data_IF_006811897789
#
_entry.id   IF_006811897789
#
_cell.length_a   1.000
_cell.length_b   1.000
_cell.length_c   1.000
_cell.angle_alpha   90.00
_cell.angle_beta   90.00
_cell.angle_gamma   90.00
#
_symmetry.space_group_name_H-M   'P 1'
#
loop_
_entity.id
_entity.type
_entity.pdbx_description
1 polymer ?
#
# COMPACT_ATOMS: atom_id res chain seq x y z
N UNK A 1 -19.80 35.82 -33.43
CA UNK A 1 -19.24 35.25 -31.97
C UNK A 1 -18.42 33.76 -32.55
N UNK A 2 -17.27 33.65 -32.46
CA UNK A 2 -16.57 32.42 -32.63
C UNK A 2 -17.20 31.16 -31.84
N UNK A 3 -17.37 29.99 -31.83
CA UNK A 3 -17.45 29.10 -31.20
C UNK A 3 -16.83 28.16 -30.99
N UNK A 4 -16.52 27.42 -29.95
CA UNK A 4 -15.30 26.76 -29.33
C UNK A 4 -13.67 26.61 -29.36
N UNK A 5 -13.52 27.20 -28.34
CA UNK A 5 -12.00 27.10 -27.51
C UNK A 5 -11.58 25.40 -27.79
N UNK A 6 -11.28 24.71 -28.65
CA UNK A 6 -10.75 23.33 -28.74
C UNK A 6 -9.36 23.08 -27.97
N UNK A 7 -9.26 23.28 -26.15
CA UNK A 7 -8.02 22.89 -25.93
C UNK A 7 -7.26 21.98 -26.46
N UNK A 8 -6.65 22.40 -27.21
CA UNK A 8 -5.62 21.06 -27.92
C UNK A 8 -5.02 20.62 -26.54
N UNK A 9 -5.31 19.63 -26.07
CA UNK A 9 -4.26 18.53 -25.35
C UNK A 9 -2.94 17.97 -25.82
N UNK A 10 -1.75 18.50 -25.60
CA UNK A 10 -0.42 18.33 -26.14
C UNK A 10 -0.60 17.19 -25.40
N UNK A 11 -0.30 15.27 -26.21
CA UNK A 11 -0.07 14.66 -25.40
C UNK A 11 1.82 14.64 -24.65
N UNK A 12 1.57 14.17 -24.03
CA UNK A 12 2.49 13.73 -22.56
C UNK A 12 2.84 12.46 -22.51
N UNK A 13 4.32 12.43 -21.52
CA UNK A 13 4.52 11.14 -21.98
C UNK A 13 3.84 10.50 -20.79
N UNK A 14 2.92 11.15 -20.08
CA UNK A 14 1.95 10.59 -18.66
C UNK A 14 0.99 10.20 -19.27
N UNK A 15 0.57 10.25 -20.76
CA UNK A 15 -0.70 10.33 -21.09
C UNK A 15 -0.52 8.74 -21.72
N UNK A 16 0.81 7.94 -21.62
CA UNK A 16 0.87 7.15 -22.22
C UNK A 16 0.40 5.84 -21.72
N UNK A 17 -0.30 4.36 -22.00
CA UNK A 17 -0.79 3.69 -21.33
C UNK A 17 0.05 2.94 -20.25
N UNK A 18 0.05 2.31 -19.05
CA UNK A 18 0.35 2.19 -17.97
C UNK A 18 1.40 0.65 -18.47
N UNK A 19 0.53 -0.20 -19.50
CA UNK A 19 1.60 -1.27 -19.81
C UNK A 19 3.13 -1.12 -20.55
N UNK A 20 2.85 0.77 -21.06
CA UNK A 20 3.85 0.55 -22.35
C UNK A 20 4.81 0.90 -21.15
N UNK A 21 4.68 2.02 -20.08
CA UNK A 21 5.48 2.69 -19.14
C UNK A 21 5.84 1.07 -18.73
N UNK A 22 5.74 0.47 -18.10
CA UNK A 22 6.08 -1.11 -17.36
C UNK A 22 7.28 -1.64 -18.72
N UNK A 23 6.75 -2.00 -19.62
CA UNK A 23 7.71 -2.27 -20.70
C UNK A 23 8.73 -1.46 -20.70
N UNK A 24 8.46 0.19 -21.38
CA UNK A 24 10.21 0.94 -21.15
C UNK A 24 10.96 0.12 -19.32
N UNK A 25 10.31 0.97 -18.43
CA UNK A 25 11.31 -0.12 -17.34
C UNK A 25 11.88 -1.55 -17.51
N UNK A 26 10.83 -2.23 -17.72
CA UNK A 26 11.76 -3.71 -17.97
C UNK A 26 13.10 -3.52 -19.24
N UNK A 27 12.73 -2.65 -19.87
CA UNK A 27 13.72 -2.52 -21.25
C UNK A 27 15.31 -1.97 -20.22
N UNK A 28 15.25 -1.46 -19.04
CA UNK A 28 16.10 -0.49 -18.25
C UNK A 28 16.15 -1.11 -17.10
N UNK A 29 15.49 -1.96 -16.48
CA UNK A 29 15.41 -2.84 -15.61
C UNK A 29 15.82 -4.69 -15.66
N UNK A 30 16.29 -5.05 -16.75
CA UNK A 30 16.25 -6.18 -17.56
C UNK A 30 17.21 -7.15 -16.55
N UNK A 31 16.37 -8.48 -15.95
CA UNK A 31 17.09 -9.32 -14.79
C UNK A 31 18.20 -10.32 -15.90
N UNK A 32 18.37 -9.63 -16.58
CA UNK A 32 19.46 -10.51 -17.68
C UNK A 32 20.85 -9.92 -17.71
N UNK A 33 20.72 -8.74 -16.97
CA UNK A 33 22.43 -7.34 -16.48
C UNK A 33 22.58 -8.48 -15.21
N UNK A 34 23.57 -7.95 -15.49
CA UNK A 34 24.63 -7.99 -13.79
C UNK A 34 23.83 -7.86 -12.54
N UNK A 35 24.13 -8.45 -11.69
CA UNK A 35 23.59 -8.57 -9.72
C UNK A 35 23.43 -7.48 -9.37
N UNK A 36 24.70 -6.91 -10.26
CA UNK A 36 24.82 -5.24 -9.43
C UNK A 36 24.30 -4.33 -10.01
N UNK A 37 24.27 -3.97 -11.74
CA UNK A 37 24.05 -3.17 -12.48
C UNK A 37 22.19 -3.64 -12.25
N UNK A 38 21.65 -4.50 -11.85
CA UNK A 38 20.39 -4.69 -11.62
C UNK A 38 19.11 -4.23 -10.01
N UNK A 39 20.58 -4.36 -9.52
CA UNK A 39 20.30 -3.26 -7.87
C UNK A 39 20.51 -2.14 -7.94
N UNK A 40 21.62 -1.48 -8.99
CA UNK A 40 21.60 -0.07 -9.18
C UNK A 40 20.24 0.54 -10.31
N UNK A 41 19.43 -0.11 -11.06
CA UNK A 41 18.22 -0.09 -11.62
C UNK A 41 17.26 -0.11 -10.64
N UNK A 42 17.15 -0.84 -9.43
CA UNK A 42 16.03 -1.33 -8.91
C UNK A 42 16.06 0.08 -7.78
N UNK A 43 17.10 0.41 -7.51
CA UNK A 43 17.36 1.62 -6.47
C UNK A 43 17.49 2.77 -7.38
N UNK A 44 17.72 3.03 -8.24
CA UNK A 44 16.98 4.54 -9.28
C UNK A 44 15.70 4.07 -9.36
N UNK A 45 15.29 3.57 -9.92
CA UNK A 45 13.76 3.36 -9.99
C UNK A 45 12.70 4.22 -8.58
N UNK A 46 13.83 3.29 -7.40
CA UNK A 46 13.24 3.97 -6.06
C UNK A 46 13.34 5.07 -5.24
N UNK A 47 14.28 5.93 -6.30
CA UNK A 47 15.25 7.04 -5.80
C UNK A 47 14.60 8.27 -6.54
N UNK A 48 14.60 7.96 -7.89
CA UNK A 48 14.57 9.06 -9.19
C UNK A 48 13.05 8.63 -9.37
N UNK A 49 13.47 7.92 -10.65
CA UNK A 49 11.73 7.58 -11.63
C UNK A 49 10.51 7.83 -10.56
N UNK A 50 10.32 7.12 -9.57
CA UNK A 50 9.09 6.73 -8.93
C UNK A 50 8.36 8.71 -8.76
N UNK A 51 9.05 9.27 -8.43
CA UNK A 51 9.04 10.71 -8.15
C UNK A 51 8.28 12.12 -9.14
N UNK A 52 8.86 11.03 -10.34
CA UNK A 52 8.60 11.99 -11.39
C UNK A 52 6.68 12.60 -12.19
N UNK A 53 6.25 11.08 -11.40
CA UNK A 53 4.58 11.46 -11.75
C UNK A 53 3.89 10.42 -11.24
N UNK A 54 2.45 10.05 -10.91
CA UNK A 54 1.54 9.41 -10.66
C UNK A 54 1.34 7.96 -11.40
N UNK A 55 1.73 8.30 -12.56
CA UNK A 55 1.84 7.05 -13.39
C UNK A 55 3.13 6.26 -13.30
N UNK A 56 4.35 6.70 -13.40
CA UNK A 56 5.47 6.24 -13.10
C UNK A 56 5.65 6.16 -11.74
N UNK A 57 5.00 6.32 -10.84
CA UNK A 57 5.07 5.92 -9.34
C UNK A 57 4.29 5.11 -9.36
N UNK A 58 2.87 4.51 -10.61
CA UNK A 58 2.56 3.18 -10.08
C UNK A 58 3.43 1.99 -11.00
N UNK A 59 3.85 2.36 -12.19
CA UNK A 59 4.93 1.52 -12.95
C UNK A 59 6.26 1.17 -12.41
N UNK A 60 6.68 1.90 -11.41
CA UNK A 60 7.47 1.74 -10.60
C UNK A 60 7.75 0.85 -9.22
N UNK A 61 6.26 0.90 -8.65
CA UNK A 61 6.27 0.38 -7.35
C UNK A 61 6.04 -1.06 -8.12
N UNK A 62 4.94 -1.07 -9.27
CA UNK A 62 4.93 -2.43 -9.29
C UNK A 62 5.91 -3.51 -9.43
N UNK A 63 6.70 -3.02 -10.08
CA UNK A 63 8.54 -3.59 -10.34
C UNK A 63 9.00 -3.81 -9.01
N UNK A 64 8.87 -3.09 -8.48
CA UNK A 64 9.72 -2.99 -6.83
C UNK A 64 8.61 -4.04 -5.81
N UNK A 65 7.67 -3.65 -6.08
CA UNK A 65 7.11 -4.75 -4.96
C UNK A 65 7.15 -6.03 -5.31
N UNK A 66 7.02 -6.24 -7.06
CA UNK A 66 6.58 -8.13 -7.64
C UNK A 66 8.22 -8.11 -7.29
N UNK A 67 9.39 -7.39 -7.37
CA UNK A 67 10.67 -8.13 -7.24
C UNK A 67 10.85 -8.52 -5.23
N UNK A 68 10.80 -7.60 -4.63
CA UNK A 68 10.63 -8.18 -3.25
C UNK A 68 9.85 -8.76 -2.56
N UNK A 69 8.42 -8.65 -3.34
CA UNK A 69 7.66 -9.87 -2.70
C UNK A 69 7.67 -11.00 -2.11
N UNK A 70 8.21 -11.90 -3.00
CA UNK A 70 9.10 -13.35 -2.28
C UNK A 70 9.82 -12.76 -1.21
N UNK A 71 10.84 -12.08 -0.62
CA UNK A 71 12.03 -11.97 0.20
C UNK A 71 11.04 -11.29 1.26
N UNK A 72 10.19 -10.51 1.16
CA UNK A 72 8.85 -9.51 2.10
C UNK A 72 8.48 -10.69 2.93
N UNK A 73 7.64 -11.89 2.29
CA UNK A 73 6.92 -13.04 2.21
C UNK A 73 7.87 -13.92 3.72
N UNK A 74 9.06 -14.09 3.15
CA UNK A 74 10.00 -14.98 4.21
C UNK A 74 10.14 -14.59 5.25
N UNK A 75 10.08 -13.31 5.24
CA UNK A 75 10.60 -12.56 6.58
C UNK A 75 9.04 -12.49 7.28
N UNK A 76 7.81 -13.20 7.38
CA UNK A 76 6.69 -12.56 7.68
C UNK A 76 6.75 -14.40 8.63
N UNK A 77 6.78 -13.83 10.08
CA UNK A 77 6.37 -14.81 10.90
C UNK A 77 5.36 -16.01 11.35
N UNK A 78 4.86 -17.13 10.83
CA UNK A 78 4.12 -17.80 11.69
C UNK A 78 4.05 -17.21 13.11
N UNK A 79 2.29 -16.75 13.96
CA UNK A 79 1.13 -17.26 12.49
C UNK A 79 0.42 -16.36 11.54
N UNK A 80 1.42 -15.13 11.37
CA UNK A 80 0.93 -13.90 11.07
C UNK A 80 0.69 -14.38 9.22
N UNK A 81 -0.56 -13.94 8.78
CA UNK A 81 -0.36 -14.22 6.93
C UNK A 81 -0.44 -13.09 6.26
N UNK A 82 0.14 -13.19 5.01
CA UNK A 82 0.60 -12.24 3.79
C UNK A 82 -0.60 -12.44 3.26
N UNK A 83 -1.28 -10.63 2.77
CA UNK A 83 -1.86 -10.54 1.75
C UNK A 83 -1.57 -9.53 1.45
N UNK A 84 -0.74 -9.08 0.86
CA UNK A 84 -0.47 -7.41 0.72
C UNK A 84 -1.00 -6.87 -0.70
N UNK A 85 -1.86 -8.26 -1.62
CA UNK A 85 -2.68 -7.97 -2.74
C UNK A 85 -4.26 -9.04 -2.63
N UNK A 86 -4.99 -8.75 -1.67
CA UNK A 86 -6.06 -9.36 -1.70
C UNK A 86 -6.18 -9.02 -3.26
N UNK A 87 -7.17 -9.74 -3.90
CA UNK A 87 -8.08 -9.77 -5.30
C UNK A 87 -9.02 -8.91 -5.32
N UNK A 88 -8.96 -8.04 -4.77
CA UNK A 88 -10.11 -7.29 -5.15
C UNK A 88 -9.86 -6.95 -6.39
N UNK A 89 -10.76 -7.50 -7.29
CA UNK A 89 -10.68 -7.12 -8.76
C UNK A 89 -10.09 -6.21 -9.48
N UNK A 90 -9.21 -6.09 -10.21
CA UNK A 90 -8.73 -4.85 -10.89
C UNK A 90 -9.78 -4.27 -11.26
N UNK A 91 -10.74 -4.95 -12.17
CA UNK A 91 -12.22 -4.55 -12.51
C UNK A 91 -13.03 -3.93 -11.56
N UNK A 92 -12.60 -3.83 -10.13
CA UNK A 92 -13.34 -2.57 -9.80
C UNK A 92 -12.95 -1.31 -9.41
N UNK A 93 -11.65 -1.37 -10.08
CA UNK A 93 -10.94 -0.25 -9.77
C UNK A 93 -11.19 0.49 -10.95
N UNK A 94 -10.41 -0.07 -12.49
CA UNK A 94 -11.12 0.05 -13.75
C UNK A 94 -12.84 0.24 -13.96
N UNK A 95 -13.62 -0.35 -13.25
CA UNK A 95 -14.63 0.34 -13.62
C UNK A 95 -15.54 1.08 -13.22
N UNK A 96 -14.85 1.50 -11.85
CA UNK A 96 -15.09 3.21 -11.04
C UNK A 96 -14.55 4.52 -12.35
N UNK A 97 -13.75 4.26 -12.83
CA UNK A 97 -12.80 5.31 -14.25
C UNK A 97 -13.48 5.57 -15.22
N UNK A 98 -14.48 3.82 -15.36
CA UNK A 98 -14.99 4.20 -16.70
C UNK A 98 -16.53 3.84 -16.46
N UNK A 99 -16.94 4.45 -14.90
CA UNK A 99 -18.45 4.69 -14.63
C UNK A 99 -19.08 6.20 -14.91
N UNK A 100 -18.85 6.09 -16.82
CA UNK A 100 -19.38 7.78 -16.77
C UNK A 100 -21.12 8.13 -16.82
N UNK A 101 -21.23 7.97 -15.53
CA UNK A 101 -22.66 8.71 -15.22
C UNK A 101 -22.59 10.26 -15.27
N UNK A 102 -22.90 11.24 -15.88
CA UNK A 102 -22.75 12.60 -15.65
C UNK A 102 -23.97 13.35 -14.63
N UNK A 103 -23.44 13.40 -13.37
CA UNK A 103 -23.75 14.21 -12.31
C UNK A 103 -22.76 14.70 -12.14
N UNK A 104 -23.00 16.65 -12.01
CA UNK A 104 -22.36 17.50 -11.80
C UNK A 104 -21.86 17.60 -10.55
N UNK A 105 -20.66 16.86 -10.60
CA UNK A 105 -19.29 17.56 -9.36
C UNK A 105 -17.77 17.03 -10.20
N UNK A 106 -17.15 17.87 -9.96
CA UNK A 106 -15.52 17.93 -9.87
C UNK A 106 -15.15 16.55 -10.12
N UNK A 107 -14.36 16.32 -10.98
CA UNK A 107 -13.16 14.91 -11.09
C UNK A 107 -12.42 15.07 -10.12
N UNK A 108 -12.90 14.55 -8.70
CA UNK A 108 -12.36 13.76 -7.45
C UNK A 108 -11.15 12.82 -7.95
N UNK A 109 -9.80 13.19 -7.56
CA UNK A 109 -8.47 12.31 -8.27
C UNK A 109 -8.80 10.83 -7.06
N UNK A 110 -8.63 9.36 -7.73
CA UNK A 110 -9.03 8.19 -6.90
C UNK A 110 -8.78 8.49 -5.58
N UNK A 111 -9.41 8.54 -4.88
CA UNK A 111 -9.48 8.64 -3.07
C UNK A 111 -9.17 7.49 -2.83
N UNK A 112 -9.68 6.37 -3.67
CA UNK A 112 -9.31 4.62 -3.56
C UNK A 112 -7.69 4.59 -2.94
N UNK A 113 -7.03 5.16 -3.39
CA UNK A 113 -5.42 5.17 -3.33
C UNK A 113 -5.38 5.16 -1.57
N UNK A 114 -5.52 6.31 -1.12
CA UNK A 114 -5.08 6.35 0.40
C UNK A 114 -5.99 5.61 1.43
N UNK A 115 -7.12 4.87 0.60
CA UNK A 115 -7.60 3.73 1.12
C UNK A 115 -7.17 2.60 0.68
N UNK A 116 -5.76 2.01 0.40
CA UNK A 116 -5.12 1.31 0.43
C UNK A 116 -5.11 0.36 1.20
N UNK A 117 -4.40 -1.15 1.23
CA UNK A 117 -4.23 -1.61 2.13
C UNK A 117 -2.76 -1.40 2.53
N UNK A 118 -3.34 -1.35 4.12
CA UNK A 118 -2.21 -0.89 5.03
C UNK A 118 -1.11 -1.45 5.11
N UNK A 119 -0.57 -3.05 5.25
CA UNK A 119 0.08 -3.61 4.76
C UNK A 119 0.71 -3.40 3.32
N UNK A 120 0.25 -2.52 2.49
CA UNK A 120 1.08 -2.58 1.29
C UNK A 120 2.53 -1.28 1.32
N UNK A 121 1.68 -0.35 2.49
CA UNK A 121 2.51 0.77 2.97
C UNK A 121 3.73 -0.19 3.52
N UNK A 122 3.66 -1.27 4.27
CA UNK A 122 4.87 -1.79 4.97
C UNK A 122 5.74 -2.30 4.48
N UNK A 123 5.27 -2.74 3.35
CA UNK A 123 6.24 -3.56 2.07
C UNK A 123 6.86 -2.27 1.38
N UNK A 124 6.45 -1.07 1.22
CA UNK A 124 6.64 -0.28 0.59
C UNK A 124 8.08 0.47 1.21
N UNK A 125 7.55 0.56 2.58
CA UNK A 125 8.80 0.43 3.26
C UNK A 125 10.28 -0.65 3.64
N UNK A 126 9.64 -1.59 3.43
CA UNK A 126 10.66 -2.91 3.66
C UNK A 126 11.10 -2.72 2.32
N UNK A 127 10.70 -2.22 1.06
CA UNK A 127 11.33 -1.85 -0.08
C UNK A 127 12.95 -0.88 -0.08
N UNK A 128 12.46 0.16 0.38
CA UNK A 128 12.78 1.39 0.53
C UNK A 128 13.77 0.94 1.22
N UNK A 129 13.85 0.16 2.33
CA UNK A 129 15.14 -0.16 3.18
C UNK A 129 15.78 -1.36 2.25
N UNK A 130 15.78 -2.38 1.95
CA UNK A 130 16.25 -3.34 1.32
C UNK A 130 17.23 -2.97 -0.03
N UNK A 131 16.01 -2.17 -0.56
CA UNK A 131 17.02 -0.98 -2.03
C UNK A 131 18.30 -0.72 -1.70
N UNK A 132 18.23 0.00 -0.62
CA UNK A 132 19.40 0.58 -0.04
C UNK A 132 20.48 -0.07 0.88
N UNK A 133 19.76 -1.30 1.30
CA UNK A 133 20.78 -1.96 1.99
C UNK A 133 21.89 -2.64 0.81
N UNK A 134 21.13 -3.20 -0.48
CA UNK A 134 21.55 -3.56 -1.89
C UNK A 134 22.64 -2.90 -2.09
N UNK A 135 22.26 -1.64 -2.72
CA UNK A 135 23.17 -0.70 -3.00
C UNK A 135 24.83 -0.43 -2.11
N UNK A 136 24.25 -0.30 -0.63
CA UNK A 136 25.17 -0.04 0.76
C UNK A 136 25.97 -1.97 0.39
N UNK A 137 25.70 -2.65 0.03
CA UNK A 137 26.41 -3.89 0.28
C UNK A 137 27.21 -3.77 -0.41
N UNK A 138 26.65 -3.34 -2.28
CA UNK A 138 27.80 -3.74 -3.23
C UNK A 138 28.82 -3.00 -3.47
N UNK A 139 28.66 -1.42 -2.27
CA UNK A 139 30.23 -0.35 -2.02
C UNK A 139 31.02 -1.00 -1.04
N UNK A 140 29.89 -1.38 0.29
CA UNK A 140 31.27 -2.18 1.53
C UNK A 140 30.53 -3.11 2.48
N UNK A 141 30.96 -4.00 2.47
CA UNK A 141 30.44 -5.29 3.42
C UNK A 141 30.52 -4.21 5.25
N UNK A 142 31.08 -3.42 5.38
CA UNK A 142 31.43 -2.66 6.49
C UNK A 142 30.19 -1.89 6.92
N UNK A 143 28.90 -1.85 6.08
CA UNK A 143 27.81 -1.51 6.46
C UNK A 143 26.92 -1.96 7.08
N UNK A 144 27.03 -3.00 7.14
CA UNK A 144 25.65 -4.32 7.00
C UNK A 144 25.36 -4.47 8.53
N UNK A 145 25.57 -3.75 10.11
CA UNK A 145 25.20 -4.11 10.77
C UNK A 145 24.41 -3.97 11.14
N UNK A 146 23.85 -3.24 10.43
CA UNK A 146 21.92 -3.18 10.79
C UNK A 146 20.87 -4.71 10.20
N UNK A 147 21.35 -5.56 9.54
CA UNK A 147 20.80 -6.03 8.43
C UNK A 147 19.56 -6.64 9.18
N UNK A 148 19.68 -7.59 9.85
CA UNK A 148 18.20 -8.00 10.82
C UNK A 148 17.74 -7.58 11.66
N UNK A 149 18.36 -6.52 12.45
CA UNK A 149 17.64 -5.21 13.48
C UNK A 149 16.62 -4.35 12.72
N UNK A 150 17.34 -4.09 11.30
CA UNK A 150 16.63 -2.75 10.67
C UNK A 150 15.14 -3.24 10.31
N UNK A 151 15.22 -4.58 10.16
CA UNK A 151 13.43 -4.83 9.66
C UNK A 151 12.87 -5.72 10.73
N UNK A 152 13.37 -5.89 12.00
CA UNK A 152 12.37 -6.42 13.20
C UNK A 152 11.53 -5.81 13.63
N UNK A 153 11.53 -4.60 13.58
CA UNK A 153 10.22 -3.64 13.89
C UNK A 153 8.81 -3.19 12.61
N UNK A 154 9.44 -3.81 11.49
CA UNK A 154 8.57 -4.19 10.67
C UNK A 154 8.01 -4.94 10.75
N UNK A 155 8.93 -6.35 11.05
CA UNK A 155 7.96 -7.45 11.08
C UNK A 155 7.52 -7.94 12.46
N UNK A 156 7.66 -7.39 13.67
CA UNK A 156 7.29 -7.87 15.32
C UNK A 156 6.10 -6.76 15.40
N UNK A 157 6.15 -5.81 14.70
CA UNK A 157 4.87 -4.70 15.03
C UNK A 157 4.52 -3.92 13.93
N UNK A 158 4.79 -3.32 12.72
CA UNK A 158 4.13 -2.47 11.83
C UNK A 158 3.44 -3.66 10.82
N UNK A 159 3.83 -4.72 10.36
CA UNK A 159 2.91 -5.69 9.58
C UNK A 159 2.53 -6.33 10.20
N UNK A 160 2.19 -7.20 11.17
CA UNK A 160 0.96 -7.47 11.85
C UNK A 160 0.02 -6.33 12.20
N UNK A 161 0.22 -5.43 12.58
CA UNK A 161 -0.71 -4.01 13.01
C UNK A 161 -1.43 -4.33 11.40
N UNK A 162 -0.63 -3.06 10.76
CA UNK A 162 -1.57 -3.15 9.20
C UNK A 162 -1.76 -3.93 8.80
N UNK A 163 -1.88 -5.80 9.00
CA UNK A 163 -2.28 -6.85 8.48
C UNK A 163 -3.88 -6.67 9.10
N UNK A 164 -3.66 -6.71 10.81
CA UNK A 164 -5.09 -6.43 11.42
C UNK A 164 -5.99 -5.22 10.88
N UNK A 165 -5.41 -3.96 10.76
CA UNK A 165 -6.08 -3.19 10.19
C UNK A 165 -6.98 -3.72 8.39
N UNK A 166 -6.02 -4.41 7.89
CA UNK A 166 -7.14 -5.03 6.81
C UNK A 166 -7.52 -5.91 6.54
N UNK A 167 -7.84 -6.87 7.82
CA UNK A 167 -8.80 -7.72 7.89
C UNK A 167 -9.39 -7.20 8.98
N UNK A 168 -9.64 -5.95 9.63
CA UNK A 168 -10.80 -5.09 10.34
C UNK A 168 -11.77 -4.68 8.99
N UNK A 169 -10.83 -3.88 8.00
CA UNK A 169 -11.53 -3.58 7.37
C UNK A 169 -11.98 -4.28 6.11
N UNK A 170 -11.80 -5.42 6.04
CA UNK A 170 -12.59 -6.52 5.36
C UNK A 170 -13.75 -7.00 5.61
N UNK A 171 -13.75 -7.30 7.56
CA UNK A 171 -14.84 -7.68 7.99
C UNK A 171 -15.86 -6.82 8.99
N UNK A 172 -15.21 -5.52 8.76
CA UNK A 172 -16.35 -4.41 9.03
C UNK A 172 -16.85 -4.29 7.34
N UNK A 173 -16.66 -4.00 6.83
CA UNK A 173 -17.18 -3.93 5.71
C UNK A 173 -18.00 -5.06 5.41
N UNK A 174 -17.92 -6.09 5.52
CA UNK A 174 -18.74 -6.89 5.41
C UNK A 174 -20.04 -7.07 6.37
N UNK A 175 -20.33 -5.91 7.44
CA UNK A 175 -20.66 -5.94 8.66
C UNK A 175 -21.74 -4.58 8.36
N UNK A 176 -21.43 -4.46 7.31
CA UNK A 176 -21.78 -2.57 7.00
C UNK A 176 -21.66 -2.22 8.16
N UNK A 177 -20.12 -1.45 9.04
CA UNK A 177 -20.70 -1.10 10.01
C UNK A 177 -19.30 0.37 9.69
N UNK A 178 -18.60 0.23 8.59
CA UNK A 178 -17.68 0.84 7.79
C UNK A 178 -17.99 1.24 6.71
N UNK A 179 -17.21 2.41 6.09
CA UNK A 179 -17.41 3.13 4.70
C UNK A 179 -15.82 3.21 3.96
N UNK A 180 -15.83 3.12 2.91
CA UNK A 180 -14.50 3.29 2.14
C UNK A 180 -14.91 4.52 1.27
N UNK A 181 -14.25 5.29 0.85
CA UNK A 181 -14.60 6.53 0.26
C UNK A 181 -14.88 7.91 0.59
N UNK A 182 -14.88 9.07 0.05
CA UNK A 182 -15.08 10.38 0.08
C UNK A 182 -17.10 10.60 0.43
N UNK A 183 -17.73 9.35 0.24
CA UNK A 183 -19.16 9.45 0.15
C UNK A 183 -19.26 9.36 1.70
N UNK A 184 -20.08 10.35 2.14
CA UNK A 184 -20.32 10.86 3.71
C UNK A 184 -21.27 10.28 3.73
N UNK A 185 -22.30 8.78 3.15
CA UNK A 185 -23.15 8.60 3.20
C UNK A 185 -24.38 8.55 5.07
N UNK A 186 -24.81 9.72 5.31
CA UNK A 186 -25.21 10.00 6.05
C UNK A 186 -25.22 9.09 7.88
N UNK A 187 -24.28 9.39 8.35
CA UNK A 187 -24.68 9.30 10.14
C UNK A 187 -24.85 7.90 10.69
N UNK A 188 -24.70 6.70 9.88
CA UNK A 188 -24.37 5.58 10.16
C UNK A 188 -23.13 4.58 10.30
N UNK A 189 -22.34 4.78 9.59
CA UNK A 189 -21.44 4.14 9.01
C UNK A 189 -19.63 4.88 10.02
N UNK A 190 -19.00 4.57 10.38
CA UNK A 190 -17.22 4.83 10.55
C UNK A 190 -16.60 4.32 9.25
N UNK A 191 -15.94 5.89 8.84
CA UNK A 191 -15.10 6.10 7.83
C UNK A 191 -13.72 5.15 8.06
N UNK A 192 -13.33 4.43 7.37
CA UNK A 192 -12.13 3.14 7.52
C UNK A 192 -10.36 4.28 8.02
N UNK A 193 -10.70 5.00 7.02
CA UNK A 193 -9.44 6.13 7.40
C UNK A 193 -9.35 6.79 9.06
N UNK A 194 -10.47 6.70 9.64
CA UNK A 194 -10.87 7.01 11.05
C UNK A 194 -10.27 5.97 11.84
N UNK A 195 -9.76 4.94 11.82
CA UNK A 195 -9.82 3.71 12.64
C UNK A 195 -8.18 3.23 12.33
N UNK A 196 -8.00 2.95 13.74
CA UNK A 196 -6.38 2.31 13.88
C UNK A 196 -6.64 0.96 14.77
N UNK A 197 -5.77 -0.01 14.43
CA UNK A 197 -5.34 -0.93 15.39
C UNK A 197 -4.54 -0.35 16.38
N UNK A 198 -4.65 -0.35 17.46
CA UNK A 198 -3.60 -0.42 18.10
C UNK A 198 -2.87 -2.05 19.05
N UNK A 199 -1.96 -2.18 18.24
CA UNK A 199 -1.30 -3.67 18.51
C UNK A 199 -0.39 -3.81 19.12
N UNK A 200 -0.38 -4.92 20.12
CA UNK A 200 0.75 -5.41 21.21
C UNK A 200 1.02 -7.31 21.23
N UNK A 201 1.74 -7.73 21.55
CA UNK A 201 1.84 -9.09 21.97
C UNK A 201 0.70 -9.68 22.80
N UNK A 202 -0.16 -8.74 23.78
CA UNK A 202 -0.80 -9.18 24.64
C UNK A 202 -2.45 -8.75 24.61
N UNK A 203 -2.14 -7.47 23.80
CA UNK A 203 -3.55 -7.14 23.34
C UNK A 203 -3.85 -6.21 22.55
N UNK A 204 -5.36 -6.04 21.47
CA UNK A 204 -5.05 -5.42 19.99
C UNK A 204 -6.38 -4.63 20.69
N UNK A 205 -6.15 -3.51 20.17
CA UNK A 205 -7.72 -2.51 20.35
C UNK A 205 -7.90 -1.66 19.00
N UNK A 206 -8.77 -1.38 19.01
CA UNK A 206 -9.44 -0.68 17.43
C UNK A 206 -10.13 0.87 18.51
N UNK A 207 -9.16 1.71 17.75
CA UNK A 207 -9.23 2.70 18.04
C UNK A 207 -9.32 4.06 16.86
N UNK A 208 -10.37 4.29 17.03
CA UNK A 208 -11.39 5.51 16.02
C UNK A 208 -10.54 6.99 16.30
N UNK A 209 -10.39 7.46 15.39
CA UNK A 209 -9.92 9.15 15.78
C UNK A 209 -10.46 9.75 14.76
N UNK A 210 -11.19 10.94 15.61
CA UNK A 210 -11.94 11.66 15.06
C UNK A 210 -11.59 12.93 14.61
N UNK A 211 -11.20 13.71 13.57
CA UNK A 211 -11.07 14.72 13.38
C UNK A 211 -9.35 15.29 13.65
N UNK A 212 -8.67 14.07 13.57
CA UNK A 212 -7.52 14.13 14.07
C UNK A 212 -7.04 14.51 15.41
N UNK A 213 -7.56 14.70 15.96
CA UNK A 213 -7.51 15.29 17.39
C UNK A 213 -7.71 14.31 18.69
N UNK A 214 -9.37 13.63 18.53
CA UNK A 214 -9.67 12.74 19.35
C UNK A 214 -9.24 10.97 19.60
N UNK A 215 -8.71 10.58 20.27
CA UNK A 215 -8.51 9.12 20.14
C UNK A 215 -9.73 8.65 21.01
N UNK A 216 -10.22 7.84 20.40
CA UNK A 216 -11.38 6.55 21.48
C UNK A 216 -11.02 5.15 21.48
N UNK A 217 -10.70 4.44 21.91
CA UNK A 217 -10.48 3.19 22.17
C UNK A 217 -12.04 2.74 22.02
N UNK A 218 -12.54 1.79 21.38
CA UNK A 218 -13.62 1.21 20.72
C UNK A 218 -13.95 -0.15 21.36
N UNK A 219 -12.72 -0.38 21.30
CA UNK A 219 -12.81 -2.13 21.66
C UNK A 219 -11.27 -2.57 21.83
N UNK A 220 -11.17 -3.35 23.15
CA UNK A 220 -9.99 -4.27 23.52
C UNK A 220 -10.36 -5.54 24.11
N UNK A 221 -9.29 -5.63 22.88
CA UNK A 221 -9.45 -7.44 23.23
C UNK A 221 -7.82 -8.24 23.96
N UNK A 222 -8.26 -9.49 25.04
CA UNK A 222 -6.36 -9.77 24.96
C UNK A 222 -6.26 -11.01 23.89
N UNK A 223 -5.22 -10.37 23.65
CA UNK A 223 -4.21 -11.82 22.56
C UNK A 223 -3.50 -13.23 23.48
N UNK A 224 -3.81 -14.19 22.64
CA UNK A 224 -3.11 -15.36 23.13
C UNK A 224 -1.72 -15.23 21.93
N UNK A 225 -0.50 -16.22 22.59
CA UNK A 225 0.80 -15.98 21.85
C UNK A 225 0.63 -16.80 20.46
N UNK A 226 -0.75 -17.35 20.51
CA UNK A 226 -0.53 -18.07 18.59
C UNK A 226 -1.59 -18.04 18.09
N UNK A 227 -2.52 -16.99 18.50
CA UNK A 227 -3.66 -16.19 17.93
C UNK A 227 -3.72 -16.15 16.39
N UNK A 228 -4.13 -16.04 15.20
CA UNK A 228 -3.98 -15.54 14.22
C UNK A 228 -4.80 -14.46 14.16
N UNK A 229 -4.30 -13.54 12.99
CA UNK A 229 -4.38 -12.37 12.98
C UNK A 229 -5.86 -12.00 12.56
N UNK A 230 -6.49 -13.24 11.95
CA UNK A 230 -7.90 -13.62 11.31
C UNK A 230 -8.94 -13.38 12.21
N UNK A 231 -8.41 -14.52 13.80
CA UNK A 231 -9.19 -14.42 14.47
C UNK A 231 -9.54 -13.20 15.97
N UNK A 232 -7.96 -13.05 15.64
CA UNK A 232 -8.53 -10.93 16.72
C UNK A 232 -9.23 -10.25 15.92
N UNK A 233 -9.17 -10.15 14.40
CA UNK A 233 -9.62 -8.64 13.86
C UNK A 233 -11.24 -9.72 13.69
N UNK A 234 -11.78 -10.25 13.48
CA UNK A 234 -12.76 -11.53 13.82
C UNK A 234 -13.72 -10.51 14.85
N UNK A 235 -13.37 -10.52 16.53
CA UNK A 235 -13.62 -10.46 17.60
C UNK A 235 -13.65 -8.73 18.14
N UNK A 236 -12.79 -7.85 16.94
CA UNK A 236 -12.64 -6.31 17.42
C UNK A 236 -13.97 -6.14 16.45
N UNK A 237 -14.38 -6.50 15.46
CA UNK A 237 -15.22 -5.96 14.31
C UNK A 237 -16.82 -6.26 15.27
#
# INVERSE_FOLDING_TARGET
>A
PPPFSIIRHKPTINDLPQHVLLQVIYTIVDPNLSEEEYRWGLYWLAVSLRLVSSNWYTACMHVLRSAYLPAYVSHIRPPYSANPYPLSSPASVYAAAYSTTPSTSAPSTPALAEDAQRETAVLDMFIAFQVRQNVLRDESELHLEAGHEGVKDLFELLQPRARTEDLVRKYALRAGVISVGTTYNSGEKIPFRELSVNFSQRKVGLVRTVAGRRRQVLVEVGRERMETLESVAKRIV
#
